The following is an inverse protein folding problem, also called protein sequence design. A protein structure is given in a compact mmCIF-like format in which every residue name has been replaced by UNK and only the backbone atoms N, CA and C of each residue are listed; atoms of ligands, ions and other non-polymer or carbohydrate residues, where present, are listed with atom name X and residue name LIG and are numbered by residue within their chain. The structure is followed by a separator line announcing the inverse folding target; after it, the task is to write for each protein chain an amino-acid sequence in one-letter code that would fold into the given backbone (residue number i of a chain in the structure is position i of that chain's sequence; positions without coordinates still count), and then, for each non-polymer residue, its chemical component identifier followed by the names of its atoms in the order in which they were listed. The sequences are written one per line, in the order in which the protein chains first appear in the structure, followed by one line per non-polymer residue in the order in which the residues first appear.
data_IF_633080715388
#
_entry.id   IF_633080715388
#
_cell.length_a   1.000
_cell.length_b   1.000
_cell.length_c   1.000
_cell.angle_alpha   90.00
_cell.angle_beta   90.00
_cell.angle_gamma   90.00
#
_symmetry.space_group_name_H-M   'P 1'
#
loop_
_entity.id
_entity.type
_entity.pdbx_description
1 polymer ?
#
# COMPACT_ATOMS: atom_id res chain seq x y z
N UNK A 1 5.96 9.59 -25.82
CA UNK A 1 5.64 7.66 -25.49
C UNK A 1 5.70 8.26 -23.65
N UNK A 2 4.69 8.84 -23.35
CA UNK A 2 4.35 9.19 -21.90
C UNK A 2 3.22 10.00 -21.56
N UNK A 3 2.51 10.20 -22.07
CA UNK A 3 0.93 10.55 -22.17
C UNK A 3 0.49 9.36 -21.86
N UNK A 4 -0.02 8.01 -21.84
CA UNK A 4 -0.37 6.94 -21.85
C UNK A 4 -0.52 6.37 -20.13
N UNK A 5 0.76 6.77 -19.87
CA UNK A 5 0.94 6.03 -18.04
C UNK A 5 0.60 7.03 -17.25
N UNK A 6 0.36 8.38 -17.50
CA UNK A 6 -0.13 9.18 -16.45
C UNK A 6 -1.82 8.89 -16.31
N UNK A 7 -2.70 8.32 -17.74
CA UNK A 7 -3.70 8.20 -17.68
C UNK A 7 -4.34 6.80 -17.16
N UNK A 8 -3.34 6.13 -17.16
CA UNK A 8 -3.78 4.59 -16.37
C UNK A 8 -3.49 4.75 -14.90
N UNK A 9 -2.81 5.95 -14.25
CA UNK A 9 -2.22 5.86 -13.27
C UNK A 9 -3.19 7.32 -12.56
N UNK A 10 -3.92 7.80 -11.84
CA UNK A 10 -4.23 8.87 -11.81
C UNK A 10 -3.74 9.00 -10.00
N UNK A 11 -3.24 11.00 -10.32
CA UNK A 11 -2.62 11.17 -8.76
C UNK A 11 -3.60 10.78 -7.33
N UNK A 12 -2.99 9.86 -6.94
CA UNK A 12 -3.47 9.83 -5.11
C UNK A 12 -3.36 10.70 -4.24
N UNK A 13 -4.47 10.93 -3.49
CA UNK A 13 -4.34 12.04 -2.42
C UNK A 13 -4.34 11.72 -0.84
N UNK A 14 -4.07 12.18 0.12
CA UNK A 14 -3.32 12.01 1.32
C UNK A 14 -5.02 11.26 1.69
N UNK A 15 -4.60 10.21 1.87
CA UNK A 15 -6.52 9.35 3.06
C UNK A 15 -7.38 8.69 2.19
N UNK A 16 -6.50 8.42 0.01
CA UNK A 16 -7.05 7.38 -0.20
C UNK A 16 -6.36 6.06 0.12
N UNK A 17 -7.42 4.78 0.00
CA UNK A 17 -6.96 3.57 0.46
C UNK A 17 -6.92 2.85 -1.13
N UNK A 18 -5.39 2.41 -0.99
CA UNK A 18 -4.38 1.53 -1.94
C UNK A 18 -4.34 0.17 -1.72
N UNK A 19 -4.37 -0.49 -2.72
CA UNK A 19 -4.14 -1.82 -2.72
C UNK A 19 -2.43 -1.94 -3.70
N UNK A 20 -1.45 -3.06 -2.50
CA UNK A 20 -0.55 -2.82 -2.91
C UNK A 20 -0.13 -4.78 -3.56
N UNK A 21 0.12 -5.08 -4.63
CA UNK A 21 -0.15 -6.58 -4.88
C UNK A 21 1.42 -7.71 -4.77
N UNK A 22 1.20 -8.18 -3.78
CA UNK A 22 2.47 -9.18 -3.18
C UNK A 22 3.23 -9.83 -4.17
N UNK A 23 4.21 -9.88 -5.03
CA UNK A 23 4.69 -10.35 -6.15
C UNK A 23 4.92 -12.32 -5.19
N UNK A 24 4.69 -13.01 -6.22
CA UNK A 24 4.35 -14.40 -5.67
C UNK A 24 5.81 -15.53 -5.00
N UNK A 25 6.82 -14.06 -5.28
CA UNK A 25 7.85 -14.84 -4.83
C UNK A 25 8.53 -13.97 -3.56
N UNK A 26 7.99 -13.24 -2.97
CA UNK A 26 7.90 -12.49 -1.91
C UNK A 26 6.62 -12.80 -0.36
N UNK A 27 5.82 -14.06 -1.20
CA UNK A 27 4.45 -14.81 -0.76
C UNK A 27 5.04 -15.52 -0.37
N UNK A 28 4.46 -16.82 0.86
CA UNK A 28 4.29 -17.68 1.66
C UNK A 28 2.66 -18.21 0.98
N UNK A 29 3.09 -19.51 0.99
CA UNK A 29 1.74 -19.74 0.65
C UNK A 29 0.44 -19.83 1.22
N UNK A 30 0.49 -19.00 2.81
CA UNK A 30 -0.62 -18.83 3.08
C UNK A 30 -0.54 -17.49 3.09
N UNK A 31 0.35 -16.53 2.14
CA UNK A 31 -0.27 -15.09 2.50
C UNK A 31 -1.20 -14.67 1.68
N UNK A 32 -1.71 -13.05 2.35
CA UNK A 32 -2.56 -12.52 1.27
C UNK A 32 -1.81 -11.81 -0.23
N UNK A 33 -2.25 -12.36 -1.14
CA UNK A 33 -1.71 -11.90 -2.04
C UNK A 33 -2.13 -10.07 -2.73
N UNK A 34 -2.82 -9.66 -1.80
CA UNK A 34 -3.03 -7.89 -1.70
C UNK A 34 -3.00 -7.54 -0.26
N UNK A 35 -1.97 -6.60 -0.32
CA UNK A 35 -2.29 -5.78 1.37
C UNK A 35 -3.27 -4.40 0.79
N UNK A 36 -3.95 -4.31 1.96
CA UNK A 36 -5.01 -2.71 1.93
C UNK A 36 -3.79 -1.66 2.55
N UNK A 37 -3.75 -0.48 2.10
CA UNK A 37 -2.76 0.48 2.97
C UNK A 37 -3.46 2.30 2.60
N UNK A 38 -3.13 2.92 3.18
CA UNK A 38 -3.76 4.43 3.20
C UNK A 38 -2.37 4.89 2.55
N UNK A 39 -2.26 6.01 1.55
CA UNK A 39 -1.66 7.22 1.25
C UNK A 39 -1.56 8.01 2.70
N UNK A 40 -0.32 8.17 3.61
CA UNK A 40 0.20 8.83 4.56
C UNK A 40 0.50 10.23 4.19
N UNK A 41 1.49 10.43 3.07
CA UNK A 41 2.19 11.23 2.75
C UNK A 41 2.59 11.25 1.40
N UNK A 42 2.96 12.49 0.83
CA UNK A 42 3.38 12.35 -0.58
C UNK A 42 5.03 13.07 -0.40
N UNK A 43 5.89 12.52 -0.67
CA UNK A 43 7.57 13.40 -0.40
C UNK A 43 7.89 14.09 -1.52
N UNK A 44 8.13 13.18 -2.58
CA UNK A 44 8.53 14.17 -4.32
C UNK A 44 7.19 13.93 -4.87
N UNK A 45 7.15 14.42 -5.61
CA UNK A 45 5.98 14.36 -6.60
C UNK A 45 5.42 13.38 -7.19
N UNK A 46 6.12 11.81 -7.02
CA UNK A 46 6.01 11.00 -7.57
C UNK A 46 5.76 9.32 -6.64
N UNK A 47 6.60 10.13 -5.61
CA UNK A 47 7.21 9.10 -4.52
C UNK A 47 5.73 9.21 -3.16
N UNK A 48 5.29 8.07 -3.21
CA UNK A 48 4.30 7.61 -1.72
C UNK A 48 4.37 7.06 -0.47
N UNK A 49 4.35 7.42 0.66
CA UNK A 49 4.22 7.18 1.97
C UNK A 49 2.76 6.30 2.04
N UNK A 50 2.82 5.20 2.14
CA UNK A 50 1.72 4.09 2.46
C UNK A 50 1.78 3.64 3.97
N UNK A 51 0.54 3.71 4.53
CA UNK A 51 0.84 2.99 5.80
C UNK A 51 -0.72 1.77 5.91
N UNK A 52 -0.20 0.95 6.77
CA UNK A 52 -1.77 -0.10 6.88
C UNK A 52 -1.94 0.04 8.74
N UNK A 53 -3.32 -0.44 9.19
CA UNK A 53 -3.57 -0.72 9.96
C UNK A 53 -2.51 -0.59 11.38
N UNK A 54 -1.73 -1.69 10.94
CA UNK A 54 -0.45 -2.36 11.57
C UNK A 54 0.87 -1.25 11.69
N UNK A 55 1.10 -0.76 10.65
CA UNK A 55 2.55 -0.53 10.88
C UNK A 55 2.43 0.90 8.91
N UNK A 56 3.52 1.46 8.90
CA UNK A 56 3.75 2.15 7.60
C UNK A 56 4.65 1.74 7.37
N UNK A 57 4.99 1.79 6.10
CA UNK A 57 6.09 0.94 4.83
C UNK A 57 7.43 1.86 5.31
N UNK A 58 9.14 0.82 5.41
CA UNK A 58 9.44 1.56 5.20
C UNK A 58 10.29 2.11 3.68
N UNK A 59 9.30 1.60 2.68
CA UNK A 59 9.39 2.21 1.22
C UNK A 59 8.65 2.83 0.65
N UNK A 60 8.56 3.47 0.22
CA UNK A 60 8.02 4.91 -0.77
C UNK A 60 7.60 3.78 -2.41
N UNK A 61 6.54 3.93 -2.26
CA UNK A 61 5.82 3.86 -3.49
C UNK A 61 5.33 4.58 -4.74
N UNK A 62 5.69 4.22 -5.82
CA UNK A 62 5.38 5.07 -7.12
C UNK A 62 3.38 4.50 -7.48
N UNK A 63 3.11 5.23 -8.26
CA UNK A 63 1.88 4.78 -8.66
C UNK A 63 1.29 4.15 -9.53
N UNK A 64 2.37 3.37 -10.04
CA UNK A 64 2.29 2.11 -11.07
C UNK A 64 2.00 1.01 -10.18
N UNK A 65 2.61 0.96 -8.58
CA UNK A 65 3.41 0.23 -7.92
C UNK A 65 1.63 -0.47 -7.38
N UNK A 66 0.73 0.24 -7.09
CA UNK A 66 -0.28 0.36 -5.82
C UNK A 66 -1.35 0.71 -7.25
N UNK A 67 -2.98 0.06 -6.84
CA UNK A 67 -3.80 0.34 -7.52
C UNK A 67 -4.79 0.85 -6.32
N UNK A 68 -5.74 2.15 -6.56
CA UNK A 68 -6.55 3.11 -5.80
C UNK A 68 -7.83 2.31 -5.41
N UNK A 69 -8.43 2.41 -4.31
CA UNK A 69 -9.89 1.42 -4.20
C UNK A 69 -10.56 2.37 -4.36
N UNK A 70 -11.80 2.30 -4.75
CA UNK A 70 -12.81 3.16 -4.72
C UNK A 70 -13.41 3.45 -3.15
N UNK A 71 -13.33 2.35 -2.72
CA UNK A 71 -14.14 2.70 -0.93
C UNK A 71 -12.68 2.83 0.36
N UNK A 72 -13.22 3.70 0.63
CA UNK A 72 -12.43 4.34 1.90
C UNK A 72 -12.48 2.74 2.94
N UNK A 73 -11.50 1.74 3.04
CA UNK A 73 -11.62 0.67 3.88
C UNK A 73 -11.21 1.12 5.32
N UNK A 74 -9.99 2.28 4.94
CA UNK A 74 -9.08 2.24 6.17
C UNK A 74 -9.14 3.90 6.56
N UNK A 75 -8.66 4.23 7.78
CA UNK A 75 -9.02 5.48 7.97
C UNK A 75 -7.94 5.78 8.62
N UNK A 76 -6.64 7.10 8.08
CA UNK A 76 -5.62 8.25 8.86
C UNK A 76 -5.22 7.59 10.22
N UNK A 77 -6.23 7.98 10.92
CA UNK A 77 -6.10 8.39 12.35
C UNK A 77 -6.03 6.96 13.16
N UNK A 78 -6.10 5.49 12.52
CA UNK A 78 -5.68 4.35 13.05
C UNK A 78 -4.67 4.03 12.88
N UNK A 79 -3.22 4.48 11.84
CA UNK A 79 -2.52 3.97 11.41
C UNK A 79 -1.38 3.90 12.67
N UNK A 80 -0.57 2.73 13.01
CA UNK A 80 0.10 2.94 13.83
C UNK A 80 1.81 3.70 13.30
N UNK A 81 2.54 4.27 14.22
CA UNK A 81 4.11 4.52 13.40
C UNK A 81 4.92 3.21 13.56
N UNK A 82 4.30 2.18 13.81
CA UNK A 82 5.69 1.27 13.77
C UNK A 82 6.00 0.91 12.46
N UNK A 83 7.42 1.06 12.01
CA UNK A 83 7.85 0.93 10.52
C UNK A 83 7.54 -0.53 9.98
N UNK A 84 7.57 -1.49 9.61
CA UNK A 84 7.36 -2.88 8.29
C UNK A 84 7.83 -2.29 6.69
N UNK A 85 8.13 -3.66 6.65
CA UNK A 85 8.83 -4.10 4.89
C UNK A 85 7.35 -4.46 4.48
N UNK A 86 6.87 -4.23 3.00
CA UNK A 86 5.98 -5.52 2.96
C UNK A 86 5.61 -6.76 2.90
N UNK A 87 6.80 -7.49 2.91
CA UNK A 87 6.87 -8.97 3.47
C UNK A 87 6.68 -9.38 4.83
N UNK A 88 7.10 -8.60 5.53
CA UNK A 88 6.39 -8.60 7.36
C UNK A 88 4.93 -8.36 7.22
N UNK A 89 4.44 -6.97 6.79
CA UNK A 89 3.47 -6.93 6.55
C UNK A 89 2.00 -7.83 6.82
N UNK A 90 2.99 -8.31 4.86
CA UNK A 90 1.74 -9.46 3.90
C UNK A 90 2.42 -10.93 5.49
N UNK A 91 3.28 -11.62 6.25
CA UNK A 91 2.92 -12.17 6.81
C UNK A 91 1.89 -12.41 8.29
N UNK A 92 2.19 -10.78 8.85
CA UNK A 92 1.23 -10.67 9.75
C UNK A 92 -0.01 -10.81 9.39
N UNK A 93 -0.66 -10.24 8.30
CA UNK A 93 -2.32 -9.96 8.38
C UNK A 93 -2.74 -11.52 7.52
N UNK A 94 -1.57 -12.90 7.48
CA UNK A 94 -1.93 -14.47 7.56
C UNK A 94 -2.24 -14.55 8.86
N UNK A 95 -1.66 -13.87 9.83
CA UNK A 95 -2.00 -14.82 11.27
C UNK A 95 -3.11 -13.96 11.74
N UNK A 96 -3.45 -12.71 11.21
CA UNK A 96 -4.89 -12.97 12.02
C UNK A 96 -6.26 -13.35 11.36
N UNK A 97 -5.94 -13.91 10.17
CA UNK A 97 -7.31 -15.00 9.52
C UNK A 97 -7.49 -16.53 10.29
N UNK A 98 -6.29 -16.68 11.50
CA UNK A 98 -6.37 -18.53 11.37
C UNK A 98 -7.20 -18.77 13.16
#
# INVERSE_FOLDING_TARGET
MLRTSKRKFPPTQIGDTVRIQVPDFDRCQTDARNVLAVVVGIETSDFYKLANKNSTFKQLYTRNQFVICKEKLLSIDKISAQEMSLREDAAANSRSEG
#
